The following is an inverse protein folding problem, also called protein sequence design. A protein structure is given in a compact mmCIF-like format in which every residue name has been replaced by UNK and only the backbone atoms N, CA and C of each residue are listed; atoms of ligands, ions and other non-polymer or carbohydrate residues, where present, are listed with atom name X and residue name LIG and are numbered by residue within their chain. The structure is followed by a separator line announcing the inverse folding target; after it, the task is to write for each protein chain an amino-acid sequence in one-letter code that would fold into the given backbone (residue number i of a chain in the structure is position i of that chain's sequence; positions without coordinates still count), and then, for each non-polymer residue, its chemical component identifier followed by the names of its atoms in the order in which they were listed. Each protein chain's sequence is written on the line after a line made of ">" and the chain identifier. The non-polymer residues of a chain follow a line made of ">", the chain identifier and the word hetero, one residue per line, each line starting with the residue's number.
data_IF_732406367737
#
_entry.id   IF_732406367737
#
_cell.length_a   1.000
_cell.length_b   1.000
_cell.length_c   1.000
_cell.angle_alpha   90.00
_cell.angle_beta   90.00
_cell.angle_gamma   90.00
#
_symmetry.space_group_name_H-M   'P 1'
#
loop_
_entity.id
_entity.type
_entity.pdbx_description
1 polymer ?
#
# COMPACT_ATOMS: atom_id res chain seq x y z
N UNK A 1 -4.85 -2.24 -13.93
CA UNK A 1 -3.47 -2.76 -13.49
C UNK A 1 -4.04 -3.10 -12.16
N UNK A 2 -3.29 -4.16 -11.68
CA UNK A 2 -4.41 -5.12 -10.42
C UNK A 2 -3.97 -4.37 -9.12
N UNK A 3 -5.11 -4.12 -8.47
CA UNK A 3 -5.07 -4.21 -6.74
C UNK A 3 -4.38 -5.53 -6.15
N UNK A 4 -4.09 -4.77 -5.00
CA UNK A 4 -3.48 -6.41 -3.84
C UNK A 4 -4.51 -6.81 -3.42
N UNK A 5 -4.51 -8.66 -3.91
CA UNK A 5 -5.74 -9.41 -3.55
C UNK A 5 -5.69 -9.75 -2.30
N UNK A 6 -4.49 -9.61 -1.46
CA UNK A 6 -4.76 -9.90 -0.24
C UNK A 6 -5.12 -8.88 0.55
N UNK A 7 -5.56 -7.13 -0.42
CA UNK A 7 -5.94 -6.25 0.51
C UNK A 7 -6.94 -5.74 0.69
N UNK A 8 -7.74 -5.29 1.92
CA UNK A 8 -9.08 -4.99 1.73
C UNK A 8 -9.90 -4.65 0.94
N UNK A 9 -10.44 -4.62 0.24
CA UNK A 9 -11.34 -3.42 -0.98
C UNK A 9 -12.33 -2.08 -0.32
N UNK A 10 -12.38 -2.25 1.02
CA UNK A 10 -12.85 -0.81 1.76
C UNK A 10 -11.89 0.27 1.82
N UNK A 11 -12.71 1.36 1.02
CA UNK A 11 -12.59 2.39 0.98
C UNK A 11 -12.20 2.91 2.16
N UNK A 12 -12.42 2.70 3.03
CA UNK A 12 -12.58 3.45 4.63
C UNK A 12 -10.97 2.59 5.27
N UNK A 13 -10.29 1.80 4.66
CA UNK A 13 -8.95 1.46 4.93
C UNK A 13 -7.58 2.25 5.26
N UNK A 14 -6.95 2.17 6.33
CA UNK A 14 -5.34 3.06 6.22
C UNK A 14 -4.90 2.85 4.47
N UNK A 15 -4.54 1.77 4.07
CA UNK A 15 -4.06 1.70 2.15
C UNK A 15 -4.81 2.66 1.49
N UNK A 16 -6.23 2.39 1.43
CA UNK A 16 -6.92 3.36 0.75
C UNK A 16 -6.62 4.39 1.13
N UNK A 17 -6.55 5.10 2.09
CA UNK A 17 -6.29 6.44 2.12
C UNK A 17 -4.59 6.97 1.83
N UNK A 18 -4.10 5.88 1.87
CA UNK A 18 -2.47 5.69 1.03
C UNK A 18 -2.80 6.03 -0.22
N UNK A 19 -3.20 5.30 -0.94
CA UNK A 19 -3.27 5.00 -2.87
C UNK A 19 -4.26 6.35 -2.96
N UNK A 20 -4.61 6.94 -2.30
CA UNK A 20 -5.81 8.27 -2.73
C UNK A 20 -4.40 9.72 -2.62
N UNK A 21 -3.33 9.32 -1.72
CA UNK A 21 -2.87 10.65 -1.53
C UNK A 21 -1.71 10.70 -2.38
N UNK A 22 -1.11 9.13 -2.98
CA UNK A 22 -0.40 8.58 -4.24
C UNK A 22 -1.02 9.23 -5.46
N UNK A 23 -2.23 8.88 -5.51
CA UNK A 23 -3.13 9.98 -7.09
C UNK A 23 -2.89 10.92 -6.41
N UNK A 24 -2.98 11.63 -5.54
CA UNK A 24 -3.10 13.79 -5.72
C UNK A 24 -2.08 13.97 -5.70
N UNK A 25 -0.94 13.30 -5.49
CA UNK A 25 0.71 13.58 -5.64
C UNK A 25 1.00 13.22 -7.16
N UNK A 26 0.41 11.97 -7.94
CA UNK A 26 0.98 11.89 -9.61
C UNK A 26 1.32 12.78 -10.25
N UNK A 27 0.85 14.00 -10.52
CA UNK A 27 0.63 14.74 -11.64
C UNK A 27 1.74 15.46 -11.04
N UNK A 28 2.15 15.68 -10.07
CA UNK A 28 3.45 16.48 -9.79
C UNK A 28 5.15 15.97 -9.37
N UNK A 29 5.02 15.00 -10.03
CA UNK A 29 5.99 13.90 -10.08
C UNK A 29 6.95 14.19 -11.25
N UNK A 30 6.67 14.71 -12.29
CA UNK A 30 7.23 14.86 -13.61
C UNK A 30 8.20 13.58 -14.32
N UNK A 31 9.36 13.83 -14.06
CA UNK A 31 10.25 12.36 -14.65
C UNK A 31 9.54 11.29 -13.79
N UNK A 32 9.84 11.41 -12.66
CA UNK A 32 9.55 10.28 -11.38
C UNK A 32 7.85 9.69 -11.50
N UNK A 33 7.10 10.58 -12.73
CA UNK A 33 5.64 9.44 -12.75
C UNK A 33 5.43 8.19 -12.93
N UNK A 34 7.11 7.91 -14.15
CA UNK A 34 7.02 6.38 -14.29
C UNK A 34 7.08 5.15 -13.29
N UNK A 35 7.43 5.67 -12.23
CA UNK A 35 8.25 4.76 -11.13
C UNK A 35 6.31 5.37 -9.91
N UNK A 36 5.58 5.56 -10.16
CA UNK A 36 4.53 6.09 -9.04
C UNK A 36 3.86 4.48 -8.56
N UNK A 37 4.08 3.97 -9.50
CA UNK A 37 3.83 2.27 -9.38
C UNK A 37 4.42 1.53 -8.35
N UNK A 38 5.81 2.17 -8.39
CA UNK A 38 6.58 1.17 -7.19
C UNK A 38 6.11 1.89 -5.80
N UNK A 39 5.39 2.93 -5.75
CA UNK A 39 4.56 3.21 -4.54
C UNK A 39 3.05 2.54 -3.77
N UNK A 40 2.78 1.83 -5.11
CA UNK A 40 1.40 1.45 -4.94
C UNK A 40 1.79 -0.47 -4.48
N UNK A 41 3.16 -0.83 -4.98
CA UNK A 41 3.31 -2.20 -4.15
C UNK A 41 4.33 -2.29 -3.31
N UNK A 42 4.11 -2.62 -1.85
CA UNK A 42 5.22 -3.06 -0.81
C UNK A 42 6.40 -4.30 -1.25
N UNK A 43 7.49 -3.80 -1.03
CA UNK A 43 8.36 -4.43 -1.57
C UNK A 43 8.57 -6.11 -0.77
N UNK A 44 7.80 -5.67 0.44
CA UNK A 44 8.08 -7.07 1.32
C UNK A 44 6.52 -6.45 1.92
N UNK A 45 6.37 -7.93 2.60
CA UNK A 45 5.38 -7.96 4.06
C UNK A 45 5.06 -9.19 4.64
N UNK A 46 6.04 -9.21 5.69
CA UNK A 46 5.66 -10.58 6.53
C UNK A 46 5.07 -10.79 7.60
N UNK A 47 4.09 -11.76 7.62
CA UNK A 47 3.23 -12.03 9.28
C UNK A 47 3.80 -13.37 9.44
N UNK A 48 3.97 -12.60 10.79
CA UNK A 48 4.59 -13.94 11.99
C UNK A 48 3.88 -14.00 12.89
N UNK A 49 3.62 -15.33 13.27
CA UNK A 49 3.80 -15.71 14.47
C UNK A 49 4.39 -15.19 15.76
N UNK A 50 3.76 -15.14 17.27
CA UNK A 50 4.57 -14.69 17.88
C UNK A 50 3.93 -15.22 19.20
N UNK A 51 4.40 -16.22 19.72
CA UNK A 51 4.46 -17.19 21.05
C UNK A 51 4.48 -15.94 22.16
N UNK A 52 3.30 -16.25 23.31
CA UNK A 52 3.23 -15.55 24.06
C UNK A 52 2.94 -16.38 25.58
N UNK A 53 3.26 -16.64 25.80
CA UNK A 53 3.31 -17.29 27.34
C UNK A 53 2.32 -16.13 28.29
N UNK A 54 1.04 -16.32 28.85
CA UNK A 54 0.30 -15.97 29.60
C UNK A 54 0.17 -16.38 31.27
N UNK A 55 0.04 -15.66 32.10
CA UNK A 55 0.27 -16.08 33.49
C UNK A 55 -0.59 -16.98 33.98
#
# INVERSE_FOLDING_TARGET
>A
MEKLSYASDSSTTAWATYLQQIDRVAPYLGDLSRWVDTLRHPKRALIVDIPLQMD
#
